data_IF_859185546119
#
_entry.id   IF_859185546119
#
_cell.length_a   1.000
_cell.length_b   1.000
_cell.length_c   1.000
_cell.angle_alpha   90.00
_cell.angle_beta   90.00
_cell.angle_gamma   90.00
#
_symmetry.space_group_name_H-M   'P 1'
#
loop_
_entity.id
_entity.type
_entity.pdbx_description
1 polymer ?
#
# COMPACT_ATOMS: atom_id res chain seq x y z
N UNK A 1 17.31 2.22 14.44
CA UNK A 1 15.84 1.47 14.03
C UNK A 1 15.24 2.38 12.75
N UNK A 2 15.00 1.96 11.74
CA UNK A 2 14.50 2.81 10.79
C UNK A 2 12.79 2.45 11.08
N UNK A 3 12.06 4.02 11.22
CA UNK A 3 10.98 3.47 11.34
C UNK A 3 10.13 2.79 10.11
N UNK A 4 9.32 2.05 9.98
CA UNK A 4 8.95 1.48 8.77
C UNK A 4 8.13 2.45 8.67
N UNK A 5 7.60 2.36 7.24
CA UNK A 5 6.74 3.16 6.29
C UNK A 5 5.11 3.31 7.35
N UNK A 6 4.39 3.96 7.22
CA UNK A 6 3.21 4.04 7.72
C UNK A 6 2.84 2.92 7.37
N UNK A 7 2.12 1.80 8.69
CA UNK A 7 1.29 0.79 8.00
C UNK A 7 0.66 0.62 9.03
N UNK A 8 -0.61 -0.40 8.99
CA UNK A 8 -1.08 -1.36 10.08
C UNK A 8 -0.19 -2.46 10.24
N UNK A 9 0.26 -2.23 12.15
CA UNK A 9 1.36 -2.96 11.91
C UNK A 9 0.22 -4.71 13.13
N UNK A 10 1.16 -5.75 12.92
CA UNK A 10 0.37 -6.76 13.48
C UNK A 10 0.67 -7.27 14.96
N UNK A 11 -0.36 -7.83 15.76
CA UNK A 11 -0.29 -7.20 17.09
C UNK A 11 0.23 -8.23 17.95
N UNK A 12 0.34 -9.51 17.66
CA UNK A 12 0.88 -10.31 18.34
C UNK A 12 2.25 -11.24 18.65
N UNK A 13 3.20 -10.76 17.64
CA UNK A 13 5.17 -10.25 17.92
C UNK A 13 5.71 -9.11 16.85
N UNK A 14 5.04 -8.30 15.72
CA UNK A 14 5.97 -7.81 15.26
C UNK A 14 5.39 -6.43 14.56
N UNK A 15 6.56 -5.28 14.26
CA UNK A 15 5.80 -4.43 13.59
C UNK A 15 6.23 -4.32 11.97
N UNK A 16 5.57 -5.96 11.65
CA UNK A 16 6.04 -5.84 9.84
C UNK A 16 4.30 -5.33 9.68
N UNK A 17 4.08 -4.83 8.28
CA UNK A 17 2.69 -4.24 7.84
C UNK A 17 2.05 -5.57 7.78
N UNK A 18 0.84 -5.34 8.38
CA UNK A 18 -0.05 -6.68 7.94
C UNK A 18 -0.80 -6.21 6.90
N UNK A 19 -0.48 -6.99 5.64
CA UNK A 19 -1.15 -6.39 4.43
C UNK A 19 -2.82 -6.38 4.15
N UNK A 20 -3.80 -7.24 4.90
CA UNK A 20 -5.13 -6.89 4.88
C UNK A 20 -4.96 -5.89 5.29
N UNK A 21 -4.95 -5.59 6.21
CA UNK A 21 -5.59 -4.00 7.20
C UNK A 21 -4.73 -3.08 6.14
N UNK A 22 -3.83 -3.09 6.19
CA UNK A 22 -2.92 -1.95 5.29
C UNK A 22 -3.78 -1.48 3.60
N UNK A 23 -4.11 -2.60 3.27
CA UNK A 23 -4.57 -2.92 2.07
C UNK A 23 -6.18 -2.18 2.10
N UNK A 24 -6.85 -1.92 3.20
CA UNK A 24 -8.22 -1.41 3.37
C UNK A 24 -7.73 0.07 3.98
N UNK A 25 -7.01 -0.08 4.79
CA UNK A 25 -6.28 1.53 5.21
C UNK A 25 -6.02 2.02 3.66
N UNK A 26 -5.51 1.78 2.83
CA UNK A 26 -4.46 2.31 1.58
C UNK A 26 -5.66 2.81 0.77
N UNK A 27 -6.79 1.63 0.88
CA UNK A 27 -7.93 2.79 0.07
C UNK A 27 -9.06 3.11 0.65
N UNK A 28 -9.08 3.68 2.04
CA UNK A 28 -9.60 4.75 2.58
C UNK A 28 -9.12 6.08 2.53
N UNK A 29 -7.62 5.42 2.27
CA UNK A 29 -6.44 6.69 2.32
C UNK A 29 -7.14 7.66 1.11
N UNK A 30 -7.11 6.88 -0.49
CA UNK A 30 -7.26 7.02 -1.41
C UNK A 30 -9.13 7.85 -1.69
N UNK A 31 -9.63 7.43 -1.13
CA UNK A 31 -10.95 8.34 -1.14
C UNK A 31 -10.90 9.03 -0.21
N UNK A 32 -10.11 9.41 0.71
CA UNK A 32 -9.86 10.47 1.61
C UNK A 32 -9.67 11.61 0.46
N UNK A 33 -8.06 11.32 -0.39
CA UNK A 33 -7.84 11.79 -1.15
C UNK A 33 -9.01 12.60 -2.22
N UNK A 34 -9.30 11.54 -2.58
CA UNK A 34 -10.27 11.81 -3.58
C UNK A 34 -11.32 12.78 -3.42
N UNK A 35 -11.85 12.94 -1.86
CA UNK A 35 -13.49 13.39 -1.64
C UNK A 35 -12.39 15.09 -1.19
N UNK A 36 -11.58 14.90 -0.58
CA UNK A 36 -11.03 16.20 0.08
C UNK A 36 -9.65 17.11 -0.66
N UNK A 37 -9.18 16.38 -1.67
CA UNK A 37 -7.72 16.70 -2.21
C UNK A 37 -6.57 17.24 -1.06
N UNK A 38 -6.78 16.75 -0.32
CA UNK A 38 -5.76 16.87 1.02
C UNK A 38 -4.64 15.86 0.50
N UNK A 39 -3.33 16.56 0.10
CA UNK A 39 -1.88 15.53 -0.21
C UNK A 39 -1.75 14.82 1.02
N UNK A 40 -1.74 15.23 2.12
CA UNK A 40 -1.51 14.16 3.06
C UNK A 40 -2.30 12.91 3.29
N UNK A 41 -3.60 12.94 2.73
CA UNK A 41 -4.36 11.89 1.76
C UNK A 41 -3.40 10.67 0.89
N UNK A 42 -2.81 11.49 0.37
CA UNK A 42 -2.06 10.73 -0.93
C UNK A 42 -0.76 10.32 -0.43
N UNK A 43 0.34 11.02 0.41
CA UNK A 43 1.08 10.80 0.52
C UNK A 43 1.12 9.33 2.07
N UNK A 44 0.22 9.41 2.66
CA UNK A 44 -0.32 8.22 3.22
C UNK A 44 -0.48 7.05 2.54
N UNK A 45 -1.72 7.23 1.90
CA UNK A 45 -1.84 6.22 0.57
C UNK A 45 0.10 5.82 -0.12
N UNK A 46 0.15 6.36 -0.82
CA UNK A 46 2.00 6.41 -1.05
C UNK A 46 2.87 4.94 -0.26
N UNK A 47 2.77 5.60 1.55
CA UNK A 47 3.92 5.10 2.06
C UNK A 47 3.00 3.50 2.71
N UNK A 48 1.90 3.51 2.52
CA UNK A 48 1.37 2.43 2.66
C UNK A 48 1.05 1.18 1.72
N UNK A 49 0.57 1.58 0.64
CA UNK A 49 1.43 1.14 -0.56
C UNK A 49 2.87 0.30 -0.79
N UNK A 50 3.81 1.23 -0.73
CA UNK A 50 4.87 0.50 -0.54
C UNK A 50 5.67 0.24 0.82
N UNK A 51 4.83 -0.26 1.46
CA UNK A 51 4.96 -0.93 2.94
C UNK A 51 4.88 -2.39 2.60
N UNK A 52 3.53 -2.55 1.46
CA UNK A 52 2.56 -3.76 0.94
C UNK A 52 3.61 -4.38 0.57
N UNK A 53 4.35 -3.82 -1.09
CA UNK A 53 5.39 -4.46 -1.50
C UNK A 53 6.67 -4.25 -0.89
N UNK A 54 7.35 -4.01 -0.26
CA UNK A 54 8.10 -4.11 1.06
C UNK A 54 7.67 -5.71 1.39
N UNK A 55 6.84 -5.70 1.64
CA UNK A 55 6.43 -6.66 2.41
C UNK A 55 6.12 -8.20 1.85
N UNK A 56 6.17 -8.00 0.75
CA UNK A 56 6.41 -8.83 -0.04
C UNK A 56 7.70 -10.44 -0.15
N UNK A 57 7.17 -11.41 -0.04
CA UNK A 57 8.06 -12.63 -0.69
C UNK A 57 8.33 -12.50 -1.80
N UNK A 58 9.65 -13.44 -2.02
CA UNK A 58 10.07 -13.38 -3.90
C UNK A 58 9.17 -13.84 -4.36
N UNK A 59 8.11 -14.22 -4.29
CA UNK A 59 7.25 -14.81 -5.24
C UNK A 59 5.96 -14.35 -5.35
N UNK A 60 5.82 -13.22 -5.08
CA UNK A 60 5.07 -11.96 -4.19
C UNK A 60 4.12 -11.81 -3.60
N UNK A 61 4.17 -12.99 -2.38
CA UNK A 61 2.77 -13.53 -1.75
C UNK A 61 3.23 -12.89 0.00
N UNK A 62 2.31 -12.45 0.56
CA UNK A 62 2.35 -11.95 1.40
C UNK A 62 2.05 -12.87 2.71
N UNK A 63 3.17 -12.87 3.89
CA UNK A 63 2.88 -13.56 5.15
C UNK A 63 1.77 -12.66 6.50
N UNK A 64 1.22 -13.25 6.05
CA UNK A 64 -0.10 -12.48 7.79
C UNK A 64 0.68 -12.53 8.71
N UNK A 65 1.10 -13.36 9.13
CA UNK A 65 1.42 -14.14 10.29
C UNK A 65 3.00 -12.95 10.35
N UNK A 66 3.57 -12.49 10.10
CA UNK A 66 4.89 -12.02 9.73
C UNK A 66 5.78 -12.41 9.79
N UNK A 67 7.39 -12.47 9.94
CA UNK A 67 8.10 -12.58 9.27
C UNK A 67 9.39 -12.55 10.64
N UNK A 68 10.08 -13.88 10.53
CA UNK A 68 11.67 -14.19 11.01
C UNK A 68 12.47 -13.09 10.75
N UNK A 69 12.50 -12.38 11.83
CA UNK A 69 13.57 -11.09 10.72
C UNK A 69 14.75 -11.34 11.18
N UNK A 70 15.37 -12.70 11.99
CA UNK A 70 16.50 -13.38 11.92
C UNK A 70 17.14 -14.76 10.69
N UNK A 71 16.17 -14.46 10.59
CA UNK A 71 16.54 -15.61 9.01
C UNK A 71 15.99 -14.83 7.48
N UNK A 72 15.02 -14.30 8.04
CA UNK A 72 14.37 -13.83 6.35
C UNK A 72 13.03 -14.46 6.09
N UNK A 73 12.58 -15.17 7.10
CA UNK A 73 11.65 -15.92 6.77
C UNK A 73 10.34 -16.14 6.88
N UNK A 74 8.76 -16.46 6.72
CA UNK A 74 7.97 -16.38 7.25
C UNK A 74 7.69 -17.25 8.47
N UNK A 75 6.74 -16.30 9.38
CA UNK A 75 6.95 -17.21 11.16
C UNK A 75 5.85 -18.32 10.67
N UNK A 76 4.80 -18.36 9.57
CA UNK A 76 4.20 -19.72 8.96
C UNK A 76 3.99 -19.63 7.57
N UNK A 77 4.41 -20.48 7.46
CA UNK A 77 4.27 -20.72 5.50
C UNK A 77 3.28 -20.84 4.92
N UNK A 78 2.07 -20.52 5.77
CA UNK A 78 0.53 -20.72 4.93
C UNK A 78 0.13 -19.41 4.88
N UNK A 79 -0.04 -19.21 3.40
CA UNK A 79 -0.50 -17.87 3.20
C UNK A 79 -2.20 -17.85 3.27
N UNK A 80 -2.88 -17.00 3.67
CA UNK A 80 -3.89 -16.27 3.89
C UNK A 80 -4.39 -15.82 2.08
N UNK A 81 -4.65 -16.57 1.75
CA UNK A 81 -4.89 -16.30 0.29
C UNK A 81 -6.38 -15.33 -0.02
N UNK A 82 -7.40 -14.92 1.05
CA UNK A 82 -8.42 -13.36 1.14
C UNK A 82 -7.37 -12.39 1.64
N UNK A 83 -6.53 -12.60 2.37
CA UNK A 83 -5.62 -11.36 3.00
C UNK A 83 -4.82 -11.08 1.96
N UNK A 84 -4.22 -11.66 0.75
CA UNK A 84 -3.19 -11.56 -0.25
C UNK A 84 -4.25 -10.94 -1.30
N UNK A 85 -5.30 -11.35 -1.19
CA UNK A 85 -6.04 -10.77 -2.57
C UNK A 85 -6.73 -9.29 -2.18
N UNK A 86 -6.80 -8.88 -0.99
CA UNK A 86 -7.11 -7.55 -0.07
C UNK A 86 -6.05 -7.02 -0.37
N UNK A 87 -4.68 -7.59 -0.36
CA UNK A 87 -4.13 -6.84 -0.53
C UNK A 87 -3.52 -6.27 -1.88
N UNK A 88 -3.13 -7.06 -2.77
CA UNK A 88 -3.74 -7.16 -4.33
C UNK A 88 -4.98 -6.11 -4.92
N UNK A 89 -6.07 -6.48 -4.58
CA UNK A 89 -6.86 -5.53 -5.15
C UNK A 89 -6.36 -3.74 -4.68
N UNK A 90 -5.89 -3.59 -3.45
CA UNK A 90 -5.63 -2.15 -2.82
C UNK A 90 -4.35 -1.60 -3.39
N UNK A 91 -3.72 -2.66 -4.04
CA UNK A 91 -2.44 -1.84 -4.65
C UNK A 91 -2.82 -1.66 -5.96
N UNK A 92 -3.81 -2.55 -7.16
CA UNK A 92 -4.45 -2.40 -7.80
C UNK A 92 -5.16 -1.03 -8.73
N UNK A 93 -5.90 -1.03 -6.95
CA UNK A 93 -6.55 0.35 -7.14
C UNK A 93 -5.81 1.94 -6.96
N UNK A 94 -4.28 1.59 -6.28
CA UNK A 94 -3.28 2.63 -5.91
C UNK A 94 -3.06 2.99 -7.31
N UNK A 95 -2.48 1.83 -7.95
CA UNK A 95 -2.12 2.19 -9.25
C UNK A 95 -2.85 3.02 -10.46
N UNK A 96 -4.22 2.41 -10.54
CA UNK A 96 -5.06 3.28 -11.24
C UNK A 96 -5.75 4.46 -10.92
N UNK A 97 -5.24 5.19 -9.32
CA UNK A 97 -5.75 5.92 -9.45
C UNK A 97 -4.39 7.10 -9.33
N UNK A 98 -2.92 6.87 -9.36
CA UNK A 98 -2.08 7.01 -10.18
C UNK A 98 -2.13 7.65 -10.98
N UNK A 99 -2.27 6.58 -12.02
CA UNK A 99 -2.52 6.54 -13.69
C UNK A 99 -3.41 8.28 -13.80
N UNK A 100 -4.52 7.92 -13.38
CA UNK A 100 -5.63 8.94 -13.30
C UNK A 100 -5.09 10.33 -12.79
N UNK A 101 -4.30 10.19 -11.98
CA UNK A 101 -3.93 11.94 -11.34
C UNK A 101 -2.69 12.81 -12.14
N UNK A 102 -2.15 11.52 -12.84
CA UNK A 102 -1.12 11.98 -13.90
C UNK A 102 -2.13 12.36 -15.37
N UNK A 103 -3.08 11.47 -15.68
CA UNK A 103 -3.54 12.10 -16.60
C UNK A 103 -4.33 13.48 -16.97
N UNK A 104 -4.61 14.00 -15.48
CA UNK A 104 -5.48 15.05 -15.58
C UNK A 104 -4.35 16.21 -15.13
N UNK A 105 -3.18 16.04 -14.67
CA UNK A 105 -1.96 16.72 -15.01
C UNK A 105 -1.40 17.17 -16.08
N UNK A 106 -1.36 16.60 -16.86
CA UNK A 106 -1.01 16.29 -18.11
C UNK A 106 -2.30 17.08 -19.17
N UNK A 107 -2.94 17.17 -18.90
CA UNK A 107 -4.66 17.77 -19.39
C UNK A 107 -4.48 18.84 -19.22
N UNK A 108 -4.13 19.50 -17.87
CA UNK A 108 -3.95 20.39 -17.10
C UNK A 108 -2.88 21.21 -17.73
N UNK A 109 -1.48 20.80 -18.30
CA UNK A 109 -0.61 21.30 -19.06
C UNK A 109 -0.69 21.90 -19.83
N UNK A 110 -1.13 20.57 -20.98
CA UNK A 110 -1.45 20.66 -22.70
C UNK A 110 -2.93 22.22 -22.12
N UNK A 111 -3.63 22.72 -21.84
CA UNK A 111 -4.47 23.58 -21.33
C UNK A 111 -3.86 25.07 -20.86
N UNK A 112 -2.73 25.11 -20.70
CA UNK A 112 -2.22 26.20 -20.22
C UNK A 112 -0.78 26.60 -21.35
N UNK A 113 -0.34 25.22 -21.64
CA UNK A 113 0.65 25.56 -23.20
C UNK A 113 -0.64 26.59 -24.40
N UNK A 114 -1.22 26.15 -24.50
CA UNK A 114 -2.11 27.00 -25.68
C UNK A 114 -2.95 28.03 -25.72
N UNK A 115 -2.91 28.62 -24.65
CA UNK A 115 -2.82 29.97 -24.30
C UNK A 115 -1.40 31.41 -24.85
#
# INVERSE_FOLDING_TARGET
MRCPTPAVLEQYRCYWPMEVHTGHWLVSLLTLHRATGDEHHLSKAVAAANAVVAGQDADGSLSTWGRDTRFGTSLITMNWPGCNAVAVSALLHAIAYHDALTDHAADRFRSYASL
#
